data_IF_012622577850
#
_entry.id   IF_012622577850
#
_cell.length_a   1.000
_cell.length_b   1.000
_cell.length_c   1.000
_cell.angle_alpha   90.00
_cell.angle_beta   90.00
_cell.angle_gamma   90.00
#
_symmetry.space_group_name_H-M   'P 1'
#
loop_
_entity.id
_entity.type
_entity.pdbx_description
1 polymer ?
#
# COMPACT_ATOMS: atom_id res chain seq x y z
N UNK A 1 -46.49 29.17 -50.45
CA UNK A 1 -45.56 28.04 -51.27
C UNK A 1 -45.67 26.94 -50.16
N UNK A 2 -46.45 25.73 -50.40
CA UNK A 2 -45.88 24.70 -49.57
C UNK A 2 -44.60 23.60 -49.64
N UNK A 3 -43.87 23.89 -48.81
CA UNK A 3 -43.09 22.70 -48.78
C UNK A 3 -43.02 21.46 -49.23
N UNK A 4 -42.55 20.69 -50.04
CA UNK A 4 -42.42 19.04 -50.35
C UNK A 4 -42.36 18.15 -48.74
N UNK A 5 -42.50 17.28 -48.90
CA UNK A 5 -42.65 16.44 -47.56
C UNK A 5 -40.83 15.84 -47.40
N UNK A 6 -40.04 15.64 -48.66
CA UNK A 6 -38.99 15.40 -48.48
C UNK A 6 -38.06 16.57 -48.24
N UNK A 7 -38.25 17.71 -48.37
CA UNK A 7 -37.36 19.04 -47.98
C UNK A 7 -37.49 19.65 -46.22
N UNK A 8 -39.03 19.25 -46.03
CA UNK A 8 -39.09 19.42 -44.34
C UNK A 8 -37.97 18.16 -43.57
N UNK A 9 -38.13 16.58 -44.53
CA UNK A 9 -37.61 15.90 -44.06
C UNK A 9 -36.15 15.89 -44.13
N UNK A 10 -35.27 16.75 -45.06
CA UNK A 10 -33.66 17.08 -45.25
C UNK A 10 -33.19 18.11 -44.42
N UNK A 11 -34.09 19.17 -44.26
CA UNK A 11 -33.80 20.08 -42.98
C UNK A 11 -34.11 19.40 -41.82
N UNK A 12 -35.13 18.50 -41.65
CA UNK A 12 -34.69 18.04 -40.12
C UNK A 12 -33.56 17.41 -39.85
N UNK A 13 -33.07 16.25 -40.72
CA UNK A 13 -32.03 15.76 -40.62
C UNK A 13 -30.67 16.90 -40.38
N UNK A 14 -30.74 17.53 -41.04
CA UNK A 14 -29.85 18.61 -41.41
C UNK A 14 -29.57 19.27 -40.61
N UNK A 15 -30.76 19.74 -39.67
CA UNK A 15 -30.74 20.33 -38.34
C UNK A 15 -30.45 19.25 -36.79
N UNK A 16 -30.66 18.23 -37.14
CA UNK A 16 -30.48 17.04 -35.85
C UNK A 16 -28.74 16.90 -36.18
N UNK A 17 -28.52 17.01 -37.53
CA UNK A 17 -26.94 15.95 -37.80
C UNK A 17 -25.84 17.69 -37.36
N UNK A 18 -26.54 18.64 -37.44
CA UNK A 18 -26.15 20.26 -37.25
C UNK A 18 -26.26 20.28 -35.88
N UNK A 19 -26.99 20.04 -34.81
CA UNK A 19 -26.86 19.90 -33.78
C UNK A 19 -26.11 18.92 -32.77
N UNK A 20 -25.54 17.96 -33.69
CA UNK A 20 -25.22 16.72 -32.82
C UNK A 20 -23.53 17.48 -33.20
N UNK A 21 -22.84 17.56 -34.50
CA UNK A 21 -21.69 18.60 -34.86
C UNK A 21 -21.25 19.54 -33.85
N UNK A 22 -22.54 19.96 -33.26
CA UNK A 22 -22.31 21.85 -32.70
C UNK A 22 -21.79 20.75 -31.04
N UNK A 23 -22.58 19.83 -30.66
CA UNK A 23 -22.73 19.01 -29.39
C UNK A 23 -21.38 18.33 -29.21
N UNK A 24 -20.68 17.38 -30.07
CA UNK A 24 -19.51 17.30 -30.87
C UNK A 24 -18.49 18.05 -30.63
N UNK A 25 -18.35 19.20 -31.34
CA UNK A 25 -17.52 20.38 -31.41
C UNK A 25 -17.24 21.09 -30.54
N UNK A 26 -18.65 21.30 -29.39
CA UNK A 26 -18.15 21.52 -27.78
C UNK A 26 -17.77 20.79 -26.65
N UNK A 27 -18.12 19.75 -27.33
CA UNK A 27 -17.74 18.43 -26.27
C UNK A 27 -15.88 18.34 -26.58
N UNK A 28 -16.05 18.42 -27.65
CA UNK A 28 -14.18 18.47 -28.28
C UNK A 28 -13.73 19.93 -27.61
N UNK A 29 -14.09 20.80 -27.64
CA UNK A 29 -13.68 22.32 -27.31
C UNK A 29 -13.46 22.08 -25.91
N UNK A 30 -14.48 21.55 -25.16
CA UNK A 30 -14.33 21.57 -23.48
C UNK A 30 -13.24 19.77 -23.06
N UNK A 31 -13.12 18.98 -24.26
CA UNK A 31 -11.94 18.20 -24.39
C UNK A 31 -10.47 18.95 -24.34
N UNK A 32 -10.11 19.94 -25.06
CA UNK A 32 -9.02 20.32 -25.42
C UNK A 32 -8.17 21.42 -24.71
N UNK A 33 -9.17 22.42 -23.78
CA UNK A 33 -8.97 23.32 -22.76
C UNK A 33 -9.34 23.24 -21.12
N UNK A 34 -9.20 22.24 -20.68
CA UNK A 34 -9.24 22.40 -19.23
C UNK A 34 -7.38 22.84 -19.07
N UNK A 35 -7.44 24.26 -19.72
CA UNK A 35 -6.32 24.97 -19.74
C UNK A 35 -6.30 25.15 -18.00
N UNK A 36 -5.85 24.41 -17.15
CA UNK A 36 -5.78 24.89 -15.59
C UNK A 36 -4.76 25.97 -15.62
N UNK A 37 -4.47 26.69 -15.33
CA UNK A 37 -3.75 28.15 -15.30
C UNK A 37 -2.53 27.07 -14.18
N UNK A 38 -1.14 26.95 -14.33
CA UNK A 38 -0.46 27.32 -13.61
C UNK A 38 0.74 25.93 -14.13
N UNK A 39 0.94 25.39 -14.78
CA UNK A 39 2.23 24.42 -15.37
C UNK A 39 2.81 24.22 -16.96
N UNK A 40 3.93 24.79 -17.28
CA UNK A 40 4.42 23.54 -19.07
C UNK A 40 4.45 22.21 -18.85
N UNK A 41 3.49 21.25 -19.16
CA UNK A 41 3.84 19.95 -19.44
C UNK A 41 5.50 19.92 -20.27
N UNK A 42 6.19 19.29 -18.80
CA UNK A 42 7.78 19.13 -19.08
C UNK A 42 8.02 17.96 -20.90
N UNK A 43 8.62 18.35 -21.63
CA UNK A 43 8.85 17.41 -22.92
C UNK A 43 8.87 16.09 -23.01
N UNK A 44 9.71 15.75 -21.20
CA UNK A 44 9.80 14.35 -20.70
C UNK A 44 8.56 13.79 -20.18
N UNK A 45 7.38 14.44 -20.07
CA UNK A 45 6.08 13.81 -19.31
C UNK A 45 5.27 13.12 -19.86
N UNK A 46 5.10 11.90 -19.60
CA UNK A 46 5.05 10.60 -20.07
C UNK A 46 3.57 10.31 -19.70
N UNK A 47 3.00 10.63 -18.68
CA UNK A 47 1.35 10.18 -18.05
C UNK A 47 1.03 11.47 -17.13
N UNK A 48 0.27 11.64 -16.51
CA UNK A 48 -0.95 12.75 -16.01
C UNK A 48 -1.21 12.10 -14.80
N UNK A 49 -1.36 12.53 -13.82
CA UNK A 49 -2.07 11.60 -12.94
C UNK A 49 -2.88 12.33 -11.59
N UNK A 50 -3.18 11.61 -10.78
CA UNK A 50 -4.08 12.73 -9.40
C UNK A 50 -3.12 12.03 -8.15
N UNK A 51 -3.17 12.19 -7.33
CA UNK A 51 -3.09 12.02 -5.62
C UNK A 51 -4.49 12.35 -4.94
N UNK A 52 -4.60 11.65 -4.51
CA UNK A 52 -6.46 11.94 -3.33
C UNK A 52 -6.36 10.91 -2.47
N UNK A 53 -7.09 11.47 -1.06
CA UNK A 53 -7.17 10.88 0.24
C UNK A 53 -8.74 10.84 0.64
N UNK A 54 -9.21 10.81 1.47
CA UNK A 54 -10.46 11.29 2.53
C UNK A 54 -10.54 12.76 2.10
N UNK A 55 -9.44 13.41 1.90
CA UNK A 55 -9.82 15.04 1.69
C UNK A 55 -10.98 15.65 0.58
N UNK A 56 -10.99 14.38 -0.68
CA UNK A 56 -11.75 14.59 -1.92
C UNK A 56 -12.92 13.70 -1.86
N UNK A 57 -13.36 13.27 -0.31
CA UNK A 57 -14.65 13.19 -0.59
C UNK A 57 -15.00 11.34 -1.00
N UNK A 58 -16.22 11.02 -1.31
CA UNK A 58 -16.31 9.94 -1.76
C UNK A 58 -16.44 10.05 -3.85
N UNK A 59 -15.20 9.54 -4.54
CA UNK A 59 -14.92 9.56 -6.23
C UNK A 59 -15.97 8.91 -6.84
N UNK A 60 -16.66 9.45 -7.67
CA UNK A 60 -16.85 8.23 -8.80
C UNK A 60 -15.65 8.49 -9.81
N UNK A 61 -15.04 7.05 -9.90
CA UNK A 61 -14.60 6.76 -10.06
C UNK A 61 -14.31 6.02 -11.98
N UNK A 62 -15.67 5.98 -12.39
CA UNK A 62 -16.49 6.00 -13.37
C UNK A 62 -16.19 7.50 -13.96
N UNK A 63 -16.18 8.28 -13.58
CA UNK A 63 -16.47 9.55 -13.96
C UNK A 63 -14.75 10.08 -14.48
N UNK A 64 -13.96 9.67 -13.38
CA UNK A 64 -12.60 10.46 -13.37
C UNK A 64 -12.09 9.32 -14.29
N UNK A 65 -12.10 8.09 -14.68
CA UNK A 65 -11.72 7.28 -16.05
C UNK A 65 -12.08 7.59 -17.27
N UNK A 66 -13.65 8.35 -17.28
CA UNK A 66 -14.02 8.65 -18.65
C UNK A 66 -13.75 9.95 -18.97
N UNK A 67 -13.36 10.70 -18.19
CA UNK A 67 -12.96 11.87 -18.54
C UNK A 67 -11.73 11.90 -19.18
N UNK A 68 -10.64 11.00 -19.14
CA UNK A 68 -9.19 10.83 -19.57
C UNK A 68 -8.29 11.57 -19.17
N UNK A 69 -8.69 12.54 -17.90
CA UNK A 69 -7.75 13.51 -17.33
C UNK A 69 -6.82 13.19 -16.47
N UNK A 70 -6.73 12.00 -16.10
CA UNK A 70 -6.22 11.14 -14.98
C UNK A 70 -5.83 9.58 -15.61
N UNK A 71 -4.08 9.77 -15.96
CA UNK A 71 -3.61 7.95 -16.17
C UNK A 71 -3.44 7.33 -15.21
N UNK A 72 -3.56 7.62 -13.96
CA UNK A 72 -3.03 7.30 -12.89
C UNK A 72 -3.81 8.05 -11.63
N UNK A 73 -3.46 7.00 -10.20
CA UNK A 73 -3.64 7.58 -9.17
C UNK A 73 -3.09 7.54 -7.78
N UNK A 74 -2.45 8.13 -6.98
CA UNK A 74 -1.43 7.87 -5.97
C UNK A 74 -2.70 7.76 -4.34
N UNK A 75 -2.87 6.89 -3.91
CA UNK A 75 -4.05 6.99 -2.62
C UNK A 75 -3.42 7.10 -1.37
N UNK A 76 -3.77 8.07 -0.53
CA UNK A 76 -3.15 7.82 0.61
C UNK A 76 -4.16 6.53 1.32
N UNK A 77 -3.07 5.32 1.60
CA UNK A 77 -3.71 4.45 2.89
C UNK A 77 -3.35 4.79 3.75
N UNK A 78 -2.94 5.86 4.69
CA UNK A 78 -3.04 6.06 5.99
C UNK A 78 -2.40 7.36 6.45
N UNK A 79 -2.06 7.28 7.54
CA UNK A 79 -0.94 8.66 7.97
C UNK A 79 -0.32 8.09 9.43
N UNK A 80 0.48 8.44 9.66
CA UNK A 80 1.43 7.92 10.96
C UNK A 80 1.39 6.64 11.48
N UNK A 81 1.24 6.14 12.84
CA UNK A 81 1.71 4.76 13.12
C UNK A 81 0.67 3.85 12.84
N UNK A 82 0.96 2.82 12.99
CA UNK A 82 0.13 1.52 12.66
C UNK A 82 -1.26 1.61 14.11
N UNK A 83 -2.35 1.99 13.41
CA UNK A 83 -3.24 1.83 14.22
C UNK A 83 -4.65 2.29 12.73
N UNK A 84 -5.74 1.49 13.33
CA UNK A 84 -6.99 1.34 12.37
C UNK A 84 -7.55 3.00 12.11
N UNK A 85 -7.32 3.48 13.16
CA UNK A 85 -8.09 5.07 13.33
C UNK A 85 -7.35 5.94 12.35
N UNK A 86 -6.22 5.60 11.86
CA UNK A 86 -5.75 6.01 11.43
C UNK A 86 -5.33 5.56 9.72
N UNK A 87 -6.05 4.42 9.48
CA UNK A 87 -6.69 4.39 8.27
C UNK A 87 -7.00 5.23 7.65
N UNK A 88 -6.88 5.58 6.07
CA UNK A 88 -7.39 6.76 5.34
C UNK A 88 -9.35 6.13 5.18
N UNK A 89 -9.44 7.35 5.37
CA UNK A 89 -11.57 6.55 5.44
C UNK A 89 -12.12 6.13 4.13
N UNK A 90 -11.33 6.73 3.08
CA UNK A 90 -11.72 6.08 1.36
C UNK A 90 -10.56 5.12 1.08
N UNK A 91 -9.39 4.64 1.83
CA UNK A 91 -8.41 4.06 1.27
C UNK A 91 -8.95 2.31 0.42
N UNK A 92 -9.70 1.71 1.17
CA UNK A 92 -10.41 0.51 0.48
C UNK A 92 -11.26 0.64 -0.53
N UNK A 93 -12.06 1.82 -0.93
CA UNK A 93 -13.17 1.80 -1.64
C UNK A 93 -12.42 2.33 -3.07
N UNK A 94 -11.28 3.59 -2.90
CA UNK A 94 -10.16 4.18 -3.95
C UNK A 94 -9.65 2.93 -4.35
N UNK A 95 -9.02 2.38 -3.86
CA UNK A 95 -8.18 1.31 -4.59
C UNK A 95 -8.99 0.16 -4.82
N UNK A 96 -9.77 -0.20 -4.48
CA UNK A 96 -11.04 -1.54 -5.28
C UNK A 96 -11.50 -0.50 -6.37
N UNK A 97 -12.07 0.56 -6.37
CA UNK A 97 -12.52 1.18 -7.55
C UNK A 97 -10.87 1.10 -8.65
N UNK A 98 -10.38 1.65 -8.90
CA UNK A 98 -9.13 1.49 -9.51
C UNK A 98 -8.71 0.29 -9.99
N UNK A 99 -8.41 -0.59 -9.29
CA UNK A 99 -9.00 -1.87 -9.30
C UNK A 99 -9.95 -2.60 -10.24
N UNK A 100 -11.35 -2.39 -9.90
CA UNK A 100 -12.12 -2.93 -10.46
C UNK A 100 -12.31 -1.95 -11.77
N UNK A 101 -11.46 -0.77 -12.18
CA UNK A 101 -11.59 0.13 -13.47
C UNK A 101 -10.15 -0.58 -13.85
N UNK A 102 -9.73 -0.78 -13.81
CA UNK A 102 -7.90 -1.22 -14.64
C UNK A 102 -8.02 0.13 -14.36
N UNK A 103 -7.71 1.38 -13.48
CA UNK A 103 -6.68 2.21 -13.38
C UNK A 103 -5.53 2.01 -12.58
N UNK A 104 -4.42 2.47 -13.11
CA UNK A 104 -3.44 2.39 -12.17
C UNK A 104 -3.18 3.09 -11.10
N UNK A 105 -2.44 2.24 -10.59
CA UNK A 105 -2.33 3.37 -8.80
C UNK A 105 -1.51 2.67 -7.62
N UNK A 106 -1.07 3.72 -7.43
CA UNK A 106 0.10 3.39 -5.97
C UNK A 106 -0.41 3.72 -4.55
N UNK A 107 0.01 4.24 -3.61
CA UNK A 107 0.05 4.72 -2.86
C UNK A 107 0.66 5.49 -1.50
N UNK A 108 0.71 6.50 -0.97
CA UNK A 108 1.15 6.81 0.04
C UNK A 108 1.08 7.06 1.70
N UNK A 109 1.84 7.24 2.02
CA UNK A 109 1.40 7.16 3.87
C UNK A 109 2.02 8.29 4.26
N UNK A 110 0.95 9.80 4.60
CA UNK A 110 1.82 10.89 5.25
C UNK A 110 2.47 10.42 6.78
N UNK A 111 3.42 10.79 6.60
CA UNK A 111 4.56 10.42 7.76
C UNK A 111 4.62 11.19 8.84
N UNK A 112 4.36 10.95 10.27
CA UNK A 112 4.52 12.10 11.89
C UNK A 112 5.45 11.30 12.47
N UNK A 113 6.32 10.48 11.87
CA UNK A 113 7.53 9.98 12.74
C UNK A 113 8.69 11.11 12.88
N UNK A 114 8.78 11.61 14.22
CA UNK A 114 10.16 11.67 15.17
C UNK A 114 11.24 10.64 15.44
N UNK A 115 10.95 9.66 14.65
CA UNK A 115 12.44 8.32 15.65
C UNK A 115 11.41 7.33 15.01
N UNK A 116 12.87 6.57 15.03
CA UNK A 116 12.87 5.22 13.88
C UNK A 116 11.91 4.26 14.51
N UNK A 117 11.15 4.08 15.09
CA UNK A 117 10.16 3.43 16.06
C UNK A 117 9.01 3.52 15.66
N UNK A 118 8.66 4.56 15.62
CA UNK A 118 7.41 5.20 14.84
C UNK A 118 7.26 5.26 13.26
N UNK A 119 8.65 5.05 12.59
CA UNK A 119 8.77 5.31 10.96
C UNK A 119 8.46 3.32 10.74
N UNK A 120 9.32 3.13 11.24
CA UNK A 120 9.08 1.05 11.85
C UNK A 120 7.61 0.74 11.82
N UNK A 121 6.97 1.21 12.25
CA UNK A 121 5.21 1.40 12.49
C UNK A 121 4.42 1.52 11.57
N UNK A 122 4.86 2.79 11.14
CA UNK A 122 4.29 3.55 9.91
C UNK A 122 4.48 2.55 8.80
N UNK A 123 5.66 1.32 8.57
CA UNK A 123 6.05 0.71 7.57
C UNK A 123 5.25 -0.06 7.47
N UNK A 124 4.56 -0.88 8.84
CA UNK A 124 4.11 -1.96 9.55
C UNK A 124 2.82 -1.56 8.56
N UNK A 125 2.60 -0.19 9.02
CA UNK A 125 0.82 0.30 8.87
C UNK A 125 0.38 0.04 7.44
N UNK A 126 1.17 0.65 6.53
CA UNK A 126 1.08 0.45 4.83
C UNK A 126 1.01 -1.30 4.58
N UNK A 127 2.39 -2.08 5.03
CA UNK A 127 2.07 -3.42 4.77
C UNK A 127 0.89 -4.22 5.25
N UNK A 128 0.09 -3.64 6.34
CA UNK A 128 -1.19 -3.98 6.65
C UNK A 128 -2.29 -3.90 5.64
N UNK A 129 -2.33 -2.75 5.21
CA UNK A 129 -3.16 -2.09 4.02
C UNK A 129 -2.80 -2.86 2.69
N UNK A 130 -2.06 -3.00 2.13
CA UNK A 130 -1.05 -3.41 1.29
C UNK A 130 -1.66 -4.83 1.25
N UNK A 131 -2.57 -5.42 1.81
CA UNK A 131 -3.25 -7.14 1.96
C UNK A 131 -3.96 -7.09 1.04
N UNK A 132 -3.28 -8.15 0.19
CA UNK A 132 -4.18 -8.52 -1.52
C UNK A 132 -4.62 -7.33 -2.43
N UNK A 133 -3.87 -6.11 -2.59
CA UNK A 133 -3.74 -4.98 -3.49
C UNK A 133 -2.86 -5.12 -4.43
N UNK A 134 -3.31 -4.85 -5.66
CA UNK A 134 -2.06 -4.76 -6.97
C UNK A 134 -1.75 -3.47 -7.41
N UNK A 135 -0.76 -2.85 -6.87
CA UNK A 135 -0.27 -1.40 -6.93
C UNK A 135 0.49 -1.65 -8.39
N UNK A 136 0.22 -1.07 -9.26
CA UNK A 136 1.37 -0.31 -10.70
C UNK A 136 2.34 0.64 -10.45
N UNK A 137 2.41 1.27 -9.27
CA UNK A 137 2.55 2.29 -8.89
C UNK A 137 3.55 2.28 -7.80
N UNK A 138 4.47 3.44 -7.14
CA UNK A 138 5.99 3.27 -5.92
C UNK A 138 4.53 3.12 -4.79
N UNK A 139 4.43 2.96 -3.33
CA UNK A 139 4.37 3.24 -2.36
C UNK A 139 5.64 4.52 -1.96
N UNK A 140 4.51 5.55 -1.74
CA UNK A 140 5.93 6.95 -1.26
C UNK A 140 5.62 6.69 0.01
N UNK A 141 6.83 6.96 0.90
CA UNK A 141 6.85 7.20 1.92
C UNK A 141 6.71 8.88 2.16
N UNK A 142 5.39 9.74 2.38
CA UNK A 142 5.37 11.20 2.29
C UNK A 142 6.11 11.70 3.66
N UNK A 143 6.92 12.73 3.38
CA UNK A 143 8.02 13.25 4.50
C UNK A 143 7.29 14.47 4.36
N UNK A 144 6.72 15.24 4.77
CA UNK A 144 6.25 16.87 4.71
C UNK A 144 5.99 17.78 6.22
N UNK A 145 5.61 16.46 7.27
CA UNK A 145 4.90 17.05 8.46
C UNK A 145 6.08 18.17 8.90
N UNK A 146 6.03 19.00 9.45
CA UNK A 146 6.64 20.45 10.41
C UNK A 146 7.54 19.59 11.79
N UNK A 147 7.30 18.51 12.10
CA UNK A 147 7.94 18.00 13.19
C UNK A 147 9.32 17.54 12.57
N UNK A 148 9.41 17.46 10.68
CA UNK A 148 10.90 17.56 10.42
C UNK A 148 11.62 18.74 10.56
N UNK A 149 11.11 19.71 11.06
CA UNK A 149 11.62 20.97 11.25
C UNK A 149 12.62 20.56 12.85
N UNK A 150 12.28 19.92 13.38
CA UNK A 150 12.70 19.80 14.83
C UNK A 150 13.90 18.64 14.81
N UNK A 151 14.03 18.18 13.63
CA UNK A 151 14.59 17.21 13.46
C UNK A 151 16.02 17.64 12.51
N UNK A 152 17.58 17.02 12.54
CA UNK A 152 18.81 17.11 12.41
C UNK A 152 18.62 15.70 10.75
N UNK A 153 19.39 16.42 9.55
CA UNK A 153 18.94 15.58 8.42
C UNK A 153 19.56 14.27 8.66
N UNK A 154 20.87 13.86 9.47
CA UNK A 154 20.92 12.67 9.77
C UNK A 154 19.43 12.33 10.43
N UNK A 155 19.19 12.82 11.61
CA UNK A 155 17.37 11.77 12.34
C UNK A 155 16.77 11.50 11.09
N UNK A 156 16.49 12.51 10.59
CA UNK A 156 15.14 12.44 9.27
C UNK A 156 15.80 11.35 8.21
N UNK A 157 16.98 11.02 7.94
CA UNK A 157 17.59 10.07 6.95
C UNK A 157 17.51 8.49 7.80
N UNK A 158 17.64 8.84 9.07
CA UNK A 158 17.16 7.20 9.62
C UNK A 158 16.23 6.84 10.31
N UNK A 159 15.27 8.04 9.76
CA UNK A 159 13.84 7.62 9.96
C UNK A 159 13.60 7.39 8.70
N UNK A 160 13.82 7.73 7.63
CA UNK A 160 13.53 7.06 6.32
C UNK A 160 14.27 5.97 5.67
N UNK A 161 15.48 5.83 6.32
CA UNK A 161 15.73 4.02 6.32
C UNK A 161 15.43 3.41 6.97
N UNK A 162 14.55 3.77 8.18
CA UNK A 162 14.19 2.12 8.75
C UNK A 162 12.78 1.82 7.90
N UNK A 163 11.92 3.34 7.14
CA UNK A 163 10.73 2.86 6.96
C UNK A 163 10.87 1.93 5.13
N UNK A 164 12.07 2.03 5.09
CA UNK A 164 12.19 1.89 3.41
C UNK A 164 12.85 0.68 3.42
N UNK A 165 13.58 0.39 4.58
CA UNK A 165 13.87 -1.07 4.60
C UNK A 165 13.30 -1.79 5.01
N UNK A 166 12.14 -1.17 6.21
CA UNK A 166 10.90 -2.15 6.45
C UNK A 166 10.17 -2.54 5.23
N UNK A 167 9.94 -1.64 4.84
CA UNK A 167 8.92 -2.47 3.37
C UNK A 167 9.67 -3.13 2.50
N UNK A 168 11.19 -3.01 1.94
CA UNK A 168 11.65 -3.60 1.46
C UNK A 168 11.90 -5.68 1.69
N UNK A 169 12.07 -5.34 3.39
CA UNK A 169 11.88 -6.73 4.37
C UNK A 169 10.29 -7.64 4.11
N UNK A 170 9.64 -6.72 4.35
CA UNK A 170 8.26 -7.53 3.43
C UNK A 170 8.05 -7.46 2.26
N UNK A 171 9.36 -7.55 1.53
CA UNK A 171 9.11 -7.70 -0.07
C UNK A 171 9.25 -6.48 -0.67
N UNK A 172 8.74 -5.37 -0.55
CA UNK A 172 7.96 -4.00 -1.27
C UNK A 172 9.25 -3.26 -1.82
N UNK A 173 9.59 -3.68 -2.92
CA UNK A 173 10.85 -2.79 -3.36
C UNK A 173 10.51 -1.45 -4.28
N UNK A 174 9.26 -1.54 -4.82
CA UNK A 174 9.28 -0.21 -5.60
C UNK A 174 8.32 0.69 -4.07
N UNK A 175 9.26 0.98 -3.95
CA UNK A 175 8.91 1.96 -2.78
C UNK A 175 10.01 3.99 -3.35
N UNK A 176 9.04 4.75 -3.11
CA UNK A 176 9.99 6.06 -3.00
C UNK A 176 9.50 6.80 -1.97
N UNK A 177 10.05 8.21 -1.93
CA UNK A 177 10.17 9.33 -1.46
C UNK A 177 9.01 10.26 -1.68
N UNK A 178 8.16 10.93 -1.20
CA UNK A 178 7.39 12.32 -1.11
C UNK A 178 8.25 13.28 -0.13
N UNK A 179 8.26 14.36 -1.32
CA UNK A 179 8.36 15.43 -0.39
C UNK A 179 8.16 17.40 -1.10
N UNK A 180 8.31 17.78 -0.24
CA UNK A 180 8.32 19.19 -1.27
C UNK A 180 9.76 19.53 -1.49
N UNK A 181 9.77 20.29 -2.37
CA UNK A 181 11.53 20.98 -2.90
C UNK A 181 11.98 21.30 -1.99
N UNK A 182 11.55 22.55 -0.99
CA UNK A 182 12.16 22.93 -0.23
C UNK A 182 12.95 22.09 1.09
N UNK A 183 12.01 21.33 1.46
CA UNK A 183 12.40 20.16 2.25
C UNK A 183 13.39 18.79 1.61
N UNK A 184 13.45 18.63 0.28
CA UNK A 184 14.53 17.95 -0.77
C UNK A 184 15.89 18.48 -0.66
N UNK A 185 15.97 19.75 -0.73
CA UNK A 185 16.71 20.73 -0.44
C UNK A 185 17.86 21.12 0.74
N UNK A 186 17.00 21.12 1.45
CA UNK A 186 17.57 21.82 2.89
C UNK A 186 17.41 20.79 4.01
N UNK A 187 16.57 19.73 4.01
CA UNK A 187 16.15 18.80 5.39
C UNK A 187 16.54 17.49 4.94
N UNK A 188 15.45 16.63 3.73
CA UNK A 188 16.26 15.56 3.44
C UNK A 188 17.18 15.41 2.56
N UNK A 189 18.39 15.61 3.43
CA UNK A 189 19.58 15.70 2.56
C UNK A 189 20.84 14.26 2.94
N UNK A 190 20.39 13.76 3.74
CA UNK A 190 21.38 12.33 4.23
C UNK A 190 21.10 11.66 2.83
N UNK A 191 22.37 10.55 2.82
CA UNK A 191 22.53 9.92 1.92
C UNK A 191 21.49 8.70 1.01
N UNK A 192 20.55 8.43 2.06
CA UNK A 192 19.59 7.41 1.93
C UNK A 192 18.61 8.18 0.77
N UNK A 193 18.44 9.52 0.48
CA UNK A 193 17.47 9.87 -0.68
C UNK A 193 18.37 10.07 -1.44
N UNK A 194 19.78 9.56 -1.92
CA UNK A 194 19.99 9.46 -3.32
C UNK A 194 19.19 7.91 -3.60
N UNK A 195 19.35 6.83 -2.45
CA UNK A 195 19.55 5.43 -3.24
C UNK A 195 17.71 5.41 -3.76
N UNK A 196 16.55 5.87 -3.46
CA UNK A 196 15.47 6.02 -3.86
C UNK A 196 14.47 7.14 -4.53
N UNK A 197 13.97 6.74 -5.76
CA UNK A 197 13.21 7.68 -6.45
C UNK A 197 12.31 8.70 -5.53
N UNK A 198 12.60 9.89 -6.26
CA UNK A 198 11.62 11.19 -5.75
C UNK A 198 10.23 11.49 -6.34
N UNK A 199 9.65 11.60 -5.86
CA UNK A 199 7.65 12.34 -6.04
C UNK A 199 8.12 13.46 -5.11
N UNK A 200 8.29 15.03 -6.52
CA UNK A 200 8.35 16.27 -5.80
C UNK A 200 7.58 17.46 -5.57
N UNK A 201 6.68 17.85 -4.87
CA UNK A 201 6.40 18.90 -4.87
C UNK A 201 6.35 20.22 -4.99
N UNK A 202 6.13 20.79 -6.08
CA UNK A 202 6.92 22.63 -6.17
C UNK A 202 5.51 22.86 -7.38
N UNK A 203 4.53 23.61 -6.68
CA UNK A 203 3.68 24.46 -7.10
C UNK A 203 3.76 25.43 -8.30
N UNK A 204 4.25 25.32 -9.64
CA UNK A 204 4.99 26.54 -10.09
C UNK A 204 4.69 26.26 -11.46
N UNK A 205 5.22 27.16 -12.38
CA UNK A 205 5.02 26.86 -14.14
C UNK A 205 6.19 26.21 -14.70
N UNK A 206 7.27 25.65 -13.66
CA UNK A 206 8.38 24.83 -13.86
C UNK A 206 8.88 24.13 -12.58
N UNK A 207 8.92 22.95 -12.70
CA UNK A 207 10.03 22.16 -11.73
C UNK A 207 11.03 22.41 -11.65
N UNK A 208 12.24 23.09 -10.62
CA UNK A 208 13.84 23.68 -10.51
C UNK A 208 14.30 23.25 -9.65
N UNK A 209 13.86 21.88 -9.44
CA UNK A 209 14.57 20.68 -7.94
C UNK A 209 15.76 20.50 -9.40
N UNK A 210 16.98 20.29 -8.66
CA UNK A 210 18.29 19.95 -9.54
C UNK A 210 18.04 18.60 -9.64
N UNK A 211 17.85 17.81 -8.48
CA UNK A 211 18.17 16.40 -8.70
C UNK A 211 17.45 15.38 -9.35
N UNK A 212 17.42 14.23 -9.09
CA UNK A 212 16.34 13.14 -10.25
C UNK A 212 15.28 13.24 -8.89
N UNK A 213 14.32 13.08 -10.14
CA UNK A 213 12.72 12.64 -9.50
C UNK A 213 12.25 11.59 -11.03
N UNK A 214 11.03 11.26 -10.35
CA UNK A 214 10.58 10.57 -11.42
C UNK A 214 8.70 11.16 -11.23
N UNK A 215 8.67 11.74 -10.81
CA UNK A 215 7.39 12.63 -10.54
C UNK A 215 7.06 13.45 -9.88
N UNK A 216 6.43 14.75 -10.31
CA UNK A 216 6.05 16.32 -10.38
C UNK A 216 5.11 16.14 -10.01
N UNK A 217 4.42 16.82 -8.63
CA UNK A 217 3.04 17.41 -8.04
C UNK A 217 3.17 18.79 -8.30
N UNK A 218 2.47 19.31 -9.87
CA UNK A 218 2.76 21.03 -10.15
C UNK A 218 1.71 21.68 -10.02
N UNK A 219 0.34 21.12 -9.22
CA UNK A 219 -0.88 21.95 -8.86
C UNK A 219 -1.43 21.60 -7.92
N UNK A 220 -1.99 21.66 -6.86
CA UNK A 220 -3.48 21.51 -6.00
C UNK A 220 -4.64 22.29 -6.17
N UNK A 221 -4.83 22.22 -7.63
CA UNK A 221 -5.75 23.13 -7.84
C UNK A 221 -6.65 22.60 -9.01
N UNK A 222 -6.40 21.43 -9.06
CA UNK A 222 -7.15 20.12 -10.49
C UNK A 222 -8.39 20.29 -9.96
N UNK A 223 -9.22 19.95 -11.32
CA UNK A 223 -10.88 19.75 -11.62
C UNK A 223 -10.67 18.50 -12.43
N UNK A 224 -11.47 17.58 -11.87
CA UNK A 224 -11.68 16.11 -12.65
C UNK A 224 -13.44 15.56 -11.78
N UNK A 225 -13.74 15.77 -13.80
CA UNK A 225 -14.69 15.29 -13.69
C UNK A 225 -15.14 13.54 -12.71
N UNK A 226 -16.27 13.71 -11.62
CA UNK A 226 -15.66 12.58 -10.66
C UNK A 226 -15.28 12.92 -9.01
N UNK A 227 -14.79 14.43 -8.93
CA UNK A 227 -14.13 14.84 -7.56
C UNK A 227 -14.70 16.11 -7.51
N UNK A 228 -15.67 16.17 -6.66
CA UNK A 228 -16.14 17.11 -5.94
C UNK A 228 -15.07 18.52 -5.50
N UNK A 229 -14.29 18.17 -4.84
CA UNK A 229 -13.21 19.12 -4.19
C UNK A 229 -11.80 19.35 -5.29
N UNK A 230 -10.85 20.12 -4.91
CA UNK A 230 -9.80 20.27 -5.53
C UNK A 230 -8.90 18.88 -5.08
N UNK A 231 -8.45 18.76 -6.37
CA UNK A 231 -7.40 17.53 -6.63
C UNK A 231 -5.85 17.88 -7.10
N UNK A 232 -5.24 17.04 -6.35
CA UNK A 232 -3.72 17.14 -6.65
C UNK A 232 -3.20 17.27 -8.19
N UNK A 233 -2.20 17.28 -8.66
CA UNK A 233 -2.25 16.88 -9.87
C UNK A 233 -0.58 16.74 -10.41
N UNK A 234 -0.47 15.52 -10.78
CA UNK A 234 1.13 15.14 -10.91
C UNK A 234 1.19 14.62 -12.82
N UNK A 235 2.37 15.33 -13.12
CA UNK A 235 3.42 14.27 -13.95
C UNK A 235 4.34 13.19 -13.53
N UNK A 236 4.05 12.04 -14.22
CA UNK A 236 5.03 10.69 -14.56
C UNK A 236 6.71 11.55 -15.12
N UNK A 237 7.20 11.95 -14.96
CA UNK A 237 8.75 12.12 -15.69
C UNK A 237 9.37 10.96 -16.34
N UNK A 238 9.86 11.10 -17.69
CA UNK A 238 10.40 10.32 -18.52
C UNK A 238 9.62 8.63 -18.33
N UNK A 239 10.40 7.65 -18.82
CA UNK A 239 10.34 6.25 -18.95
C UNK A 239 10.68 5.51 -17.64
N UNK A 240 10.44 6.14 -16.57
CA UNK A 240 10.79 5.62 -15.29
C UNK A 240 9.87 4.19 -15.06
N UNK A 241 10.38 3.43 -15.03
CA UNK A 241 9.71 1.83 -15.29
C UNK A 241 10.66 1.09 -13.98
N UNK A 242 10.15 0.73 -12.67
CA UNK A 242 10.76 0.08 -11.51
C UNK A 242 11.92 -1.25 -12.44
N UNK A 243 12.02 -1.35 -13.78
CA UNK A 243 12.94 -2.70 -14.13
C UNK A 243 14.19 -2.52 -14.30
N UNK A 244 14.85 -1.91 -13.34
CA UNK A 244 16.53 -2.52 -12.35
C UNK A 244 16.21 -2.92 -11.88
N UNK A 245 14.64 -3.39 -11.12
CA UNK A 245 14.48 -4.12 -10.70
C UNK A 245 12.93 -4.63 -10.37
N UNK A 246 12.97 -5.63 -11.37
CA UNK A 246 11.72 -6.48 -11.61
C UNK A 246 10.53 -6.71 -11.03
N UNK A 247 9.75 -5.92 -11.74
CA UNK A 247 7.75 -5.96 -10.84
C UNK A 247 7.73 -7.63 -10.66
N UNK A 248 8.40 -8.13 -10.05
CA UNK A 248 7.73 -9.61 -9.05
C UNK A 248 6.54 -9.10 -8.50
N UNK A 249 5.66 -9.53 -9.11
CA UNK A 249 4.14 -9.83 -8.74
C UNK A 249 4.30 -10.65 -6.99
N UNK A 250 3.72 -9.42 -6.22
CA UNK A 250 4.08 -9.36 -5.05
C UNK A 250 3.04 -10.38 -4.30
N UNK A 251 3.98 -11.53 -3.72
CA UNK A 251 3.33 -12.59 -3.25
C UNK A 251 3.51 -11.83 -1.58
N UNK A 252 2.07 -11.27 -1.34
CA UNK A 252 1.99 -10.50 0.20
C UNK A 252 2.38 -11.32 0.81
N UNK A 253 3.37 -10.52 2.16
CA UNK A 253 4.08 -11.28 3.23
C UNK A 253 2.67 -11.80 4.75
N UNK A 254 2.15 -12.44 4.30
CA UNK A 254 0.95 -12.62 5.47
C UNK A 254 1.65 -13.37 6.68
N UNK A 255 1.37 -13.05 7.86
CA UNK A 255 1.66 -13.90 8.81
C UNK A 255 1.02 -14.47 9.00
N UNK A 256 1.33 -15.91 9.56
CA UNK A 256 0.15 -17.07 9.04
C UNK A 256 -0.99 -16.91 10.36
N UNK A 257 -2.15 -17.44 10.48
CA UNK A 257 -2.77 -17.97 11.08
C UNK A 257 -2.79 -18.50 11.84
N UNK A 258 -2.52 -17.94 13.29
CA UNK A 258 -2.37 -19.10 14.90
C UNK A 258 -3.35 -20.31 14.97
N UNK A 259 -3.00 -21.30 15.45
CA UNK A 259 -3.06 -21.99 15.41
C UNK A 259 -3.65 -22.64 17.38
N UNK A 260 -4.40 -23.67 17.34
CA UNK A 260 -5.42 -23.97 18.97
C UNK A 260 -4.90 -25.03 19.19
N UNK A 261 -4.60 -25.49 20.18
CA UNK A 261 -4.36 -27.01 20.96
C UNK A 261 -5.78 -27.47 21.01
N UNK A 262 -6.17 -28.35 20.90
CA UNK A 262 -7.51 -28.90 20.69
C UNK A 262 -7.39 -29.90 21.81
N UNK A 263 -6.35 -30.57 22.40
CA UNK A 263 -6.46 -31.61 23.39
C UNK A 263 -5.35 -31.93 24.01
N UNK A 264 -4.46 -31.79 24.88
CA UNK A 264 -3.92 -33.04 25.50
C UNK A 264 -4.20 -34.31 26.45
N UNK A 265 -4.02 -35.06 26.15
CA UNK A 265 -3.94 -36.70 26.51
C UNK A 265 -3.06 -37.39 26.81
N UNK A 266 -2.75 -38.16 27.81
CA UNK A 266 -2.17 -39.16 28.45
C UNK A 266 -1.42 -40.20 27.13
N UNK A 267 -0.57 -40.61 26.86
CA UNK A 267 -0.45 -41.48 26.03
C UNK A 267 0.38 -42.15 26.35
N UNK A 268 0.39 -43.73 26.63
CA UNK A 268 1.65 -44.53 26.57
C UNK A 268 1.54 -44.34 28.63
N UNK A 269 3.08 -44.89 29.16
CA UNK A 269 3.33 -44.71 30.59
C UNK A 269 4.04 -43.50 30.79
N UNK A 270 4.67 -43.17 30.03
CA UNK A 270 5.41 -41.72 30.02
C UNK A 270 5.79 -40.57 28.61
N UNK A 271 4.34 -40.76 28.02
CA UNK A 271 3.94 -39.53 27.34
C UNK A 271 2.69 -38.96 26.85
N UNK A 272 2.76 -37.65 26.61
CA UNK A 272 1.63 -36.69 26.18
C UNK A 272 1.54 -36.28 24.88
N UNK A 273 0.14 -37.09 24.61
CA UNK A 273 -0.47 -36.28 23.15
C UNK A 273 -0.97 -35.01 22.74
N UNK A 274 -0.50 -34.05 22.27
CA UNK A 274 -0.88 -33.27 21.80
C UNK A 274 -1.45 -32.60 20.48
N UNK A 275 -2.75 -32.31 20.28
CA UNK A 275 -3.68 -32.36 19.34
C UNK A 275 -3.80 -30.84 18.82
N UNK A 276 -3.75 -29.88 17.59
CA UNK A 276 -3.70 -28.97 17.39
C UNK A 276 -4.53 -29.02 16.22
N UNK A 277 -5.40 -27.86 15.99
CA UNK A 277 -6.73 -27.80 14.67
C UNK A 277 -5.07 -27.22 13.54
N UNK A 278 -5.37 -28.40 12.03
CA UNK A 278 -5.06 -27.86 11.32
C UNK A 278 -5.47 -26.36 10.78
N UNK A 279 -4.17 -25.73 10.41
CA UNK A 279 -4.50 -24.40 8.99
C UNK A 279 -4.03 -24.26 7.76
N UNK A 280 -4.70 -24.02 6.77
CA UNK A 280 -4.30 -24.50 5.70
C UNK A 280 -3.55 -22.96 5.65
N UNK A 281 -2.69 -23.09 4.27
CA UNK A 281 -1.68 -22.25 3.69
C UNK A 281 -0.31 -21.76 4.84
N UNK A 282 -0.24 -22.87 5.29
CA UNK A 282 1.21 -22.74 6.57
C UNK A 282 2.36 -23.54 5.80
N UNK A 283 3.36 -23.52 6.32
CA UNK A 283 4.63 -24.49 6.06
C UNK A 283 4.08 -25.66 7.10
N UNK A 284 4.22 -25.13 8.44
CA UNK A 284 4.33 -26.50 9.43
C UNK A 284 3.95 -25.67 10.97
N UNK A 285 4.32 -26.55 11.97
CA UNK A 285 4.24 -26.11 13.15
C UNK A 285 5.56 -26.54 13.85
N UNK A 286 5.42 -25.81 14.82
CA UNK A 286 6.30 -25.47 16.20
C UNK A 286 5.66 -25.88 17.64
N UNK A 287 6.33 -26.60 17.98
CA UNK A 287 5.80 -27.27 19.76
C UNK A 287 6.91 -26.60 20.64
N UNK A 288 6.28 -25.78 21.67
CA UNK A 288 6.82 -25.55 23.14
C UNK A 288 6.74 -26.17 24.01
N UNK A 289 7.57 -26.64 24.65
CA UNK A 289 7.06 -27.06 26.56
C UNK A 289 7.96 -26.42 27.36
N UNK A 290 7.35 -25.91 28.56
CA UNK A 290 7.99 -26.04 29.95
C UNK A 290 7.41 -26.60 31.41
N UNK A 291 7.94 -26.58 32.21
CA UNK A 291 7.84 -27.11 33.13
C UNK A 291 7.04 -25.92 34.40
N UNK A 292 7.25 -25.03 33.76
CA UNK A 292 6.92 -23.50 34.35
C UNK A 292 5.72 -22.69 33.55
N UNK A 293 4.53 -22.32 34.26
CA UNK A 293 3.90 -21.88 33.24
C UNK A 293 3.72 -20.38 32.46
N UNK A 294 4.95 -19.90 33.06
CA UNK A 294 4.74 -18.16 32.22
C UNK A 294 6.27 -18.36 31.45
N UNK A 295 7.55 -19.32 32.12
CA UNK A 295 8.70 -18.88 31.59
C UNK A 295 9.47 -20.50 31.10
N UNK A 296 10.54 -20.26 30.26
CA UNK A 296 11.54 -22.06 30.29
C UNK A 296 10.66 -22.61 29.46
N UNK A 297 10.15 -22.06 27.86
CA UNK A 297 9.61 -22.85 27.49
C UNK A 297 11.01 -23.31 26.01
N UNK A 298 10.90 -24.62 25.55
CA UNK A 298 12.30 -25.24 24.67
C UNK A 298 11.13 -25.68 23.51
N UNK A 299 11.56 -25.42 22.76
CA UNK A 299 11.04 -26.00 21.14
C UNK A 299 11.82 -27.51 21.22
N UNK A 300 10.42 -28.24 21.19
CA UNK A 300 10.30 -29.68 20.87
C UNK A 300 9.83 -30.24 20.45
N UNK A 301 9.35 -30.10 19.11
CA UNK A 301 8.81 -30.27 17.70
C UNK A 301 9.08 -28.97 16.61
N UNK A 302 9.24 -29.57 15.48
CA UNK A 302 8.73 -28.79 14.32
C UNK A 302 8.71 -29.74 13.31
N UNK A 303 6.91 -29.86 13.08
CA UNK A 303 6.13 -30.56 12.51
C UNK A 303 6.15 -30.12 10.91
N UNK A 304 5.63 -30.93 9.76
CA UNK A 304 5.40 -30.37 8.53
C UNK A 304 3.71 -30.00 8.78
N UNK A 305 3.01 -29.25 7.73
CA UNK A 305 1.48 -29.03 7.56
C UNK A 305 0.83 -30.10 7.29
N UNK A 306 1.18 -31.09 7.23
CA UNK A 306 0.37 -32.78 7.04
C UNK A 306 0.04 -32.93 8.35
N UNK A 307 0.62 -32.96 9.18
CA UNK A 307 0.79 -33.24 11.07
C UNK A 307 -0.40 -32.33 11.84
N UNK A 308 -1.29 -32.54 12.88
CA UNK A 308 -2.47 -32.64 13.09
C UNK A 308 -1.96 -32.84 14.74
N UNK A 309 -0.69 -33.72 15.37
CA UNK A 309 -0.39 -33.92 16.29
C UNK A 309 0.91 -34.64 16.80
N UNK A 310 1.34 -34.97 18.13
CA UNK A 310 2.66 -34.72 18.40
C UNK A 310 2.86 -35.42 19.80
N UNK A 311 3.60 -36.33 19.63
CA UNK A 311 3.43 -37.37 21.21
C UNK A 311 4.90 -37.23 21.88
N UNK A 312 4.92 -36.54 22.72
CA UNK A 312 5.88 -35.66 23.48
C UNK A 312 6.23 -37.10 24.77
N UNK A 313 6.96 -37.96 24.31
CA UNK A 313 7.47 -39.13 25.13
C UNK A 313 8.60 -38.78 26.59
N UNK A 314 9.22 -39.54 27.26
CA UNK A 314 10.07 -39.34 28.37
C UNK A 314 9.90 -38.53 29.21
N UNK A 315 8.41 -38.58 29.87
CA UNK A 315 7.91 -37.64 31.09
C UNK A 315 8.18 -37.81 32.33
N UNK A 316 8.38 -37.27 33.38
CA UNK A 316 8.16 -38.13 34.66
C UNK A 316 6.37 -37.68 35.39
N UNK A 317 6.44 -38.76 36.09
CA UNK A 317 5.02 -39.37 36.38
C UNK A 317 5.10 -38.20 37.39
N UNK A 318 3.89 -37.73 37.50
CA UNK A 318 3.26 -36.48 38.61
C UNK A 318 3.68 -35.19 37.98
N UNK A 319 4.13 -35.44 36.95
CA UNK A 319 5.12 -33.62 37.07
C UNK A 319 3.81 -33.17 35.68
N UNK A 320 3.39 -32.04 35.89
CA UNK A 320 3.04 -30.74 35.78
C UNK A 320 3.59 -30.22 34.28
N UNK A 321 3.09 -30.19 32.90
CA UNK A 321 4.04 -29.75 31.63
C UNK A 321 3.02 -28.49 30.88
N UNK A 322 3.51 -27.53 30.30
CA UNK A 322 2.89 -26.54 29.89
C UNK A 322 3.43 -26.96 28.67
N UNK A 323 1.93 -26.41 27.64
CA UNK A 323 2.55 -26.46 26.06
C UNK A 323 1.89 -24.90 25.52
N UNK A 324 2.81 -25.08 24.11
CA UNK A 324 2.21 -23.84 23.30
C UNK A 324 2.62 -24.02 21.81
N UNK A 325 1.61 -23.61 21.20
CA UNK A 325 1.87 -24.29 19.67
C UNK A 325 1.45 -23.09 19.10
N UNK A 326 2.64 -22.78 17.37
CA UNK A 326 2.36 -21.63 16.78
C UNK A 326 2.46 -22.42 14.93
N UNK A 327 2.32 -21.40 14.40
CA UNK A 327 2.13 -21.82 12.71
C UNK A 327 3.46 -21.51 12.42
N UNK A 328 4.18 -21.85 11.53
CA UNK A 328 4.68 -21.72 10.41
C UNK A 328 5.01 -21.50 8.93
N UNK A 329 5.12 -20.23 7.98
CA UNK A 329 5.05 -20.43 6.82
C UNK A 329 6.52 -19.82 5.98
N UNK A 330 7.09 -20.81 5.44
CA UNK A 330 8.13 -20.37 4.50
C UNK A 330 7.54 -19.31 3.21
N UNK A 331 8.11 -17.92 3.20
CA UNK A 331 8.21 -16.78 2.38
C UNK A 331 9.27 -16.85 1.85
N UNK A 332 9.71 -17.02 0.63
CA UNK A 332 11.37 -16.49 0.02
C UNK A 332 12.20 -16.72 0.47
N UNK A 333 12.20 -18.24 1.04
CA UNK A 333 13.37 -18.80 1.68
C UNK A 333 13.29 -18.69 3.23
N UNK A 334 12.55 -17.31 3.81
CA UNK A 334 12.62 -17.42 5.36
C UNK A 334 11.12 -17.96 6.07
N UNK A 335 11.81 -18.08 7.17
CA UNK A 335 10.21 -18.44 7.99
C UNK A 335 9.88 -17.36 8.61
N UNK A 336 8.29 -17.65 8.39
CA UNK A 336 7.59 -16.86 9.15
C UNK A 336 6.47 -17.07 10.20
N UNK A 337 6.55 -16.88 11.44
CA UNK A 337 5.38 -17.01 12.56
C UNK A 337 4.18 -16.42 12.98
N UNK A 338 3.32 -17.37 13.25
CA UNK A 338 2.21 -16.64 13.79
C UNK A 338 2.56 -16.30 15.59
N UNK A 339 1.87 -15.54 15.89
CA UNK A 339 1.42 -15.48 17.64
C UNK A 339 1.50 -17.13 18.31
N UNK A 340 1.89 -17.73 19.36
CA UNK A 340 1.78 -18.47 19.78
C UNK A 340 -0.27 -19.04 20.40
N UNK A 341 -0.65 -20.11 20.38
CA UNK A 341 -1.69 -20.39 21.10
C UNK A 341 -1.57 -20.08 22.69
N UNK A 342 -2.78 -20.24 23.09
CA UNK A 342 -3.04 -20.07 24.24
C UNK A 342 -2.05 -21.27 25.06
N UNK A 343 -1.72 -21.30 25.96
CA UNK A 343 -1.08 -21.69 26.81
C UNK A 343 -1.73 -22.69 27.71
N UNK A 344 -2.10 -24.33 27.01
CA UNK A 344 -2.58 -25.44 27.77
C UNK A 344 -1.65 -26.65 28.62
N UNK A 345 -1.98 -27.12 29.54
CA UNK A 345 -1.36 -27.89 30.78
C UNK A 345 -1.78 -28.93 30.96
N UNK A 346 -0.98 -29.99 31.57
CA UNK A 346 -1.97 -31.40 31.97
C UNK A 346 -0.87 -31.94 33.12
N UNK A 347 -0.76 -32.85 33.95
CA UNK A 347 -0.06 -33.87 34.62
C UNK A 347 0.19 -34.77 34.10
N UNK A 348 1.51 -35.41 33.50
CA UNK A 348 1.99 -36.54 33.50
C UNK A 348 2.50 -37.34 34.37
#
# INVERSE_FOLDING_TARGET
MKMKRSEKLGMFTGLVVGVLLLLISVFMIFQTTCKVWGAEKPANATQQGIDVSSHQGKIDWEQVKNSALADYAIIRCGYGVNQTDKDDKYWDYNSSECERLGIPYGTYLYSGADTTAKAKSEAEHVVRLLQGKNLTYPIYYDMEADMLNQLSSTQIGNIAKTFLNTMESYGYKNVAVYSNKYLFETKLTASVFSDYPKWIAQHSNKCTYQGSYHMWQYSTQGVIPGISEKVDLNYKIGNWTYAGYSSAKKTVVVKPKATTIKSLRKSGKKAVKITYKKVSGVSGYQIYMSTKKKSGYKKIATLSSKKSSYTKGKLKKGKKYYFKVRTMKKVSGKYRYSSFSKVRSIKR
#
